data_IF_311527428035
#
_entry.id   IF_311527428035
#
_cell.length_a   1.000
_cell.length_b   1.000
_cell.length_c   1.000
_cell.angle_alpha   90.00
_cell.angle_beta   90.00
_cell.angle_gamma   90.00
#
_symmetry.space_group_name_H-M   'P 1'
#
loop_
_entity.id
_entity.type
_entity.pdbx_description
1 polymer ?
#
# COMPACT_ATOMS: atom_id res chain seq x y z
N UNK A 1 -14.60 -4.74 7.29
CA UNK A 1 -13.73 -4.65 6.35
C UNK A 1 -13.50 -3.05 5.84
N UNK A 2 -11.89 -2.93 6.26
CA UNK A 2 -11.49 -1.28 5.70
C UNK A 2 -12.07 -0.97 4.32
N UNK A 3 -12.49 -0.13 4.16
CA UNK A 3 -12.55 0.61 3.40
C UNK A 3 -11.94 1.07 2.12
N UNK A 4 -10.69 1.68 2.60
CA UNK A 4 -8.94 2.04 1.74
C UNK A 4 -8.79 0.70 0.87
N UNK A 5 -7.89 1.11 0.07
CA UNK A 5 -6.90 -0.01 -0.22
C UNK A 5 -5.57 0.02 0.75
N UNK A 6 -5.09 -0.60 1.21
CA UNK A 6 -3.88 -0.65 1.87
C UNK A 6 -2.53 -0.78 0.60
N UNK A 7 -1.61 -0.16 0.32
CA UNK A 7 -0.63 -0.12 -0.55
C UNK A 7 1.08 -0.45 0.17
N UNK A 8 1.37 -1.87 -0.06
CA UNK A 8 1.96 -2.28 0.68
C UNK A 8 3.33 -2.70 -0.32
N UNK A 9 4.80 -2.99 0.09
CA UNK A 9 5.34 -3.29 -0.67
C UNK A 9 5.93 -4.78 -1.25
N UNK A 10 5.44 -5.62 -0.49
CA UNK A 10 5.64 -6.86 -0.51
C UNK A 10 4.40 -8.16 0.15
N UNK A 11 4.68 -9.20 0.26
CA UNK A 11 3.25 -10.00 0.58
C UNK A 11 3.37 -10.08 1.99
N UNK A 12 4.57 -10.20 2.66
CA UNK A 12 4.77 -10.39 4.10
C UNK A 12 4.08 -9.02 4.93
N UNK A 13 3.65 -7.94 3.65
CA UNK A 13 3.14 -6.64 4.47
C UNK A 13 1.58 -7.50 4.73
N UNK A 14 1.33 -7.47 3.07
CA UNK A 14 0.04 -8.13 3.37
C UNK A 14 -0.44 -8.73 4.31
N UNK A 15 0.23 -9.93 4.24
CA UNK A 15 0.09 -10.91 5.93
C UNK A 15 0.12 -10.46 6.93
N UNK A 16 1.20 -9.51 7.41
CA UNK A 16 0.68 -8.43 8.60
C UNK A 16 -0.54 -7.83 8.42
N UNK A 17 -0.82 -7.05 7.82
CA UNK A 17 -1.90 -6.39 7.51
C UNK A 17 -3.65 -6.96 7.87
N UNK A 18 -4.07 -8.61 7.34
CA UNK A 18 -4.76 -9.11 6.95
C UNK A 18 -4.55 -10.23 8.75
N UNK A 19 -3.88 -10.02 9.05
CA UNK A 19 -3.65 -10.87 11.13
C UNK A 19 -4.30 -9.59 11.42
N UNK A 20 -4.45 -7.75 11.41
CA UNK A 20 -4.85 -7.19 12.11
C UNK A 20 -6.63 -6.74 11.66
N UNK A 21 -6.35 -6.67 9.92
CA UNK A 21 -7.49 -6.57 9.75
C UNK A 21 -7.96 -6.48 8.74
N UNK A 22 -9.51 -6.79 8.13
CA UNK A 22 -9.40 -7.26 7.38
C UNK A 22 -9.69 -6.36 6.03
N UNK A 23 -8.68 -6.01 4.58
CA UNK A 23 -8.26 -5.10 4.33
C UNK A 23 -7.87 -5.75 2.59
N UNK A 24 -8.12 -5.24 1.65
CA UNK A 24 -7.48 -5.51 0.03
C UNK A 24 -6.24 -4.68 0.17
N UNK A 25 -5.11 -5.24 -0.43
CA UNK A 25 -4.08 -4.56 -0.49
C UNK A 25 -3.72 -4.51 -1.85
N UNK A 26 -2.83 -3.27 -2.02
CA UNK A 26 -1.70 -3.23 -3.54
C UNK A 26 -0.83 -3.82 -2.52
N UNK A 27 0.26 -4.69 -4.10
CA UNK A 27 1.71 -5.00 -3.74
C UNK A 27 2.32 -3.73 -4.96
N UNK A 28 3.20 -3.24 -4.45
CA UNK A 28 3.99 -2.41 -5.55
C UNK A 28 5.49 -3.07 -5.86
N UNK A 29 5.63 -3.85 -4.96
CA UNK A 29 7.09 -4.47 -5.30
C UNK A 29 8.23 -4.40 -4.98
N UNK A 30 8.42 -2.89 -4.49
CA UNK A 30 9.83 -2.46 -4.02
C UNK A 30 9.77 -0.48 -4.55
N UNK A 31 10.72 -0.26 -5.35
CA UNK A 31 11.07 1.18 -5.76
C UNK A 31 10.52 1.13 -7.38
N UNK A 32 10.30 -0.04 -8.01
CA UNK A 32 9.81 0.54 -9.40
C UNK A 32 8.47 0.41 -9.60
N UNK A 33 7.52 1.66 -9.65
CA UNK A 33 6.13 1.71 -9.99
C UNK A 33 5.94 1.64 -11.87
N UNK A 34 5.53 0.30 -11.89
CA UNK A 34 5.03 -0.16 -13.71
C UNK A 34 3.87 1.73 -14.00
N UNK A 35 3.83 2.01 -14.86
CA UNK A 35 2.69 2.74 -15.06
C UNK A 35 1.19 1.64 -14.87
N UNK A 36 1.34 0.83 -15.08
CA UNK A 36 -0.23 0.22 -14.92
C UNK A 36 -0.42 -0.24 -13.09
N UNK A 37 0.89 -0.09 -12.29
CA UNK A 37 0.28 -0.01 -10.99
C UNK A 37 0.28 1.11 -10.57
N UNK A 38 0.59 2.07 -10.81
CA UNK A 38 0.11 3.62 -10.50
C UNK A 38 -1.32 3.83 -10.95
N UNK A 39 -1.90 3.63 -12.57
CA UNK A 39 -2.85 3.60 -12.78
C UNK A 39 -3.85 2.86 -11.54
N UNK A 40 -3.48 1.43 -11.09
CA UNK A 40 -4.87 1.16 -10.42
C UNK A 40 -4.30 1.66 -8.49
N UNK A 41 -3.03 2.38 -8.40
CA UNK A 41 -3.32 3.33 -7.49
C UNK A 41 -3.79 3.97 -7.86
N UNK A 42 -4.29 4.93 -9.00
CA UNK A 42 -4.95 6.25 -9.00
C UNK A 42 -6.12 5.32 -8.79
N UNK A 43 -6.54 4.68 -9.77
CA UNK A 43 -8.49 4.28 -9.56
C UNK A 43 -8.79 3.92 -7.57
N UNK A 44 -7.95 3.16 -7.64
CA UNK A 44 -8.20 2.86 -6.20
C UNK A 44 -8.42 4.46 -4.92
N UNK A 45 -7.55 4.98 -5.33
CA UNK A 45 -7.46 6.09 -4.72
C UNK A 45 -8.98 6.88 -4.67
N UNK A 46 -9.16 6.92 -6.11
CA UNK A 46 -10.19 7.90 -6.83
C UNK A 46 -11.71 7.13 -6.07
N UNK A 47 -11.64 6.00 -5.97
CA UNK A 47 -13.31 5.02 -5.39
C UNK A 47 -13.04 4.77 -4.14
N UNK A 48 -11.66 4.43 -3.48
CA UNK A 48 -11.85 4.03 -2.05
C UNK A 48 -11.33 4.99 -1.05
N UNK A 49 -10.21 5.67 -1.43
CA UNK A 49 -9.23 6.17 -0.66
C UNK A 49 -7.91 5.09 -0.89
N UNK A 50 -6.34 5.14 -0.17
CA UNK A 50 -5.52 4.28 0.24
C UNK A 50 -5.32 4.96 1.48
N UNK A 51 -4.40 3.83 2.01
CA UNK A 51 -3.17 3.73 3.01
C UNK A 51 -2.39 3.57 2.64
N UNK A 52 -1.24 4.44 2.49
CA UNK A 52 0.24 3.58 2.26
C UNK A 52 0.91 3.06 3.73
N UNK A 53 1.24 1.96 3.52
CA UNK A 53 2.04 1.16 4.52
C UNK A 53 3.77 0.90 4.04
N UNK A 54 4.31 1.87 4.59
CA UNK A 54 6.15 1.72 4.81
C UNK A 54 6.68 1.08 5.56
N UNK A 55 7.80 0.83 4.74
CA UNK A 55 8.61 0.12 6.28
C UNK A 55 9.02 1.19 7.13
N UNK A 56 9.19 1.39 8.61
CA UNK A 56 9.32 2.57 9.30
C UNK A 56 11.24 3.25 9.08
N UNK A 57 12.14 1.92 8.46
CA UNK A 57 13.07 1.89 8.29
C UNK A 57 13.87 3.14 7.58
N UNK A 58 14.96 4.34 7.84
CA UNK A 58 15.28 4.63 6.35
C UNK A 58 14.13 5.80 5.80
N UNK A 59 14.51 5.07 4.48
CA UNK A 59 13.32 6.31 3.79
C UNK A 59 11.90 6.44 3.90
N UNK A 60 11.15 5.34 4.13
CA UNK A 60 9.74 5.64 5.10
C UNK A 60 9.85 6.83 6.09
N UNK A 61 10.30 7.16 7.15
CA UNK A 61 10.22 7.73 7.86
C UNK A 61 10.58 9.14 6.95
N UNK A 62 11.78 9.45 6.25
CA UNK A 62 11.44 10.59 5.52
C UNK A 62 10.95 11.44 4.90
N UNK A 63 9.91 10.06 4.12
CA UNK A 63 8.80 10.73 3.27
C UNK A 63 7.45 10.98 4.52
N UNK A 64 7.76 10.26 5.55
CA UNK A 64 6.04 10.85 6.18
C UNK A 64 6.57 12.30 6.58
N UNK A 65 7.63 13.32 6.81
CA UNK A 65 7.40 14.65 6.40
C UNK A 65 7.47 15.23 5.76
#
# INVERSE_FOLDING_TARGET
>A
MVKEVIVVEGKQDVIAVNRAVEADCLITGGFTLKPSMIENIRRAYEKRGIIILTDPDGAGERIRK
#
